data_IF_662209624094
#
_entry.id   IF_662209624094
#
_cell.length_a   1.000
_cell.length_b   1.000
_cell.length_c   1.000
_cell.angle_alpha   90.00
_cell.angle_beta   90.00
_cell.angle_gamma   90.00
#
_symmetry.space_group_name_H-M   'P 1'
#
loop_
_entity.id
_entity.type
_entity.pdbx_description
1 polymer ?
#
# COMPACT_ATOMS: atom_id res chain seq x y z
N UNK A 1 34.88 29.70 -36.03
CA UNK A 1 35.03 29.63 -37.12
C UNK A 1 33.64 29.40 -37.82
N UNK A 2 33.54 30.43 -38.54
CA UNK A 2 31.98 30.64 -39.19
C UNK A 2 31.85 29.50 -40.46
N UNK A 3 30.73 28.61 -40.10
CA UNK A 3 30.22 27.93 -41.00
C UNK A 3 28.76 28.28 -42.20
N UNK A 4 29.29 28.54 -43.37
CA UNK A 4 28.38 29.12 -43.92
C UNK A 4 27.28 28.24 -44.88
N UNK A 5 26.36 27.72 -44.69
CA UNK A 5 25.71 26.96 -45.72
C UNK A 5 24.98 27.37 -46.69
N UNK A 6 25.01 27.35 -47.86
CA UNK A 6 24.07 27.62 -48.98
C UNK A 6 23.44 26.41 -49.55
N UNK A 7 22.15 26.83 -49.08
CA UNK A 7 21.01 25.90 -49.68
C UNK A 7 20.70 26.17 -50.73
N UNK A 8 20.72 25.51 -52.15
CA UNK A 8 19.84 25.43 -53.49
C UNK A 8 18.53 24.84 -53.04
N UNK A 9 17.39 26.17 -53.73
CA UNK A 9 15.96 25.92 -53.22
C UNK A 9 15.43 24.70 -53.15
N UNK A 10 15.16 24.34 -52.26
CA UNK A 10 14.28 22.80 -51.52
C UNK A 10 14.85 21.69 -50.89
N UNK A 11 16.09 21.68 -50.68
CA UNK A 11 16.90 20.52 -49.92
C UNK A 11 16.38 20.75 -48.25
N UNK A 12 15.75 20.58 -47.60
CA UNK A 12 15.55 19.97 -46.30
C UNK A 12 16.78 19.78 -45.52
N UNK A 13 17.85 21.11 -45.32
CA UNK A 13 18.72 20.86 -44.15
C UNK A 13 18.97 20.64 -43.12
N UNK A 14 18.67 19.05 -42.63
CA UNK A 14 18.61 18.49 -41.09
C UNK A 14 19.77 18.78 -40.57
N UNK A 15 20.41 19.84 -39.79
CA UNK A 15 21.63 20.16 -38.92
C UNK A 15 21.31 19.51 -37.92
N UNK A 16 21.92 18.56 -37.46
CA UNK A 16 21.71 17.23 -35.85
C UNK A 16 23.00 18.15 -35.04
N UNK A 17 22.79 19.16 -34.58
CA UNK A 17 23.39 19.30 -33.62
C UNK A 17 23.31 18.32 -32.39
N UNK A 18 24.59 17.62 -32.06
CA UNK A 18 24.48 16.78 -30.87
C UNK A 18 24.97 17.76 -29.75
N UNK A 19 23.90 17.75 -28.65
CA UNK A 19 24.54 19.10 -27.46
C UNK A 19 25.29 18.34 -26.41
N UNK A 20 26.00 17.55 -26.68
CA UNK A 20 26.86 16.55 -25.73
C UNK A 20 27.91 17.78 -25.37
N UNK A 21 28.41 18.50 -26.01
CA UNK A 21 29.83 19.07 -26.13
C UNK A 21 29.78 20.49 -25.96
N UNK A 22 28.99 21.37 -25.73
CA UNK A 22 28.82 22.76 -25.58
C UNK A 22 28.50 23.52 -24.17
N UNK A 23 28.20 22.67 -23.15
CA UNK A 23 28.83 23.12 -21.81
C UNK A 23 27.53 24.64 -22.06
N UNK A 24 26.69 24.88 -22.44
CA UNK A 24 25.74 25.97 -22.40
C UNK A 24 24.48 25.81 -22.84
N UNK A 25 23.24 26.02 -22.13
CA UNK A 25 21.97 25.44 -22.60
C UNK A 25 21.11 26.72 -23.40
N UNK A 26 22.26 27.45 -23.98
CA UNK A 26 21.23 28.30 -24.89
C UNK A 26 22.53 28.42 -26.53
N UNK A 27 21.01 27.70 -27.22
CA UNK A 27 21.26 27.70 -28.55
C UNK A 27 20.24 29.40 -29.22
N UNK A 28 21.18 30.00 -29.62
CA UNK A 28 20.69 31.29 -29.92
C UNK A 28 20.36 30.67 -31.75
N UNK A 29 19.32 30.48 -32.15
CA UNK A 29 19.09 30.12 -33.62
C UNK A 29 18.76 31.52 -34.02
N UNK A 30 19.46 32.19 -35.02
CA UNK A 30 18.87 33.53 -35.99
C UNK A 30 18.36 33.03 -37.04
N UNK A 31 16.94 33.59 -37.03
CA UNK A 31 15.89 32.97 -38.48
C UNK A 31 16.17 34.05 -39.19
N UNK A 32 16.36 33.31 -40.66
CA UNK A 32 16.80 33.85 -41.60
C UNK A 32 15.08 34.59 -42.49
N UNK A 33 13.98 34.15 -41.71
CA UNK A 33 12.79 34.28 -42.32
C UNK A 33 11.73 33.28 -43.02
N UNK A 34 12.67 31.94 -42.75
CA UNK A 34 11.84 30.30 -42.79
C UNK A 34 11.67 29.82 -41.63
N UNK A 35 10.60 29.46 -42.35
CA UNK A 35 9.53 28.91 -40.87
C UNK A 35 10.16 27.50 -40.32
N UNK A 36 11.01 27.52 -39.75
CA UNK A 36 12.33 26.06 -38.84
C UNK A 36 11.39 26.64 -37.53
N UNK A 37 11.15 25.38 -37.40
CA UNK A 37 10.38 24.69 -36.28
C UNK A 37 11.74 24.38 -34.90
N UNK A 38 12.36 25.30 -33.93
CA UNK A 38 12.99 24.96 -33.26
C UNK A 38 12.03 24.25 -31.48
N UNK A 39 12.71 22.87 -31.53
CA UNK A 39 12.65 21.49 -30.86
C UNK A 39 13.84 22.14 -29.63
N UNK A 40 13.48 22.80 -28.57
CA UNK A 40 14.63 23.08 -27.25
C UNK A 40 13.80 21.82 -26.51
N UNK A 41 14.29 20.96 -26.25
CA UNK A 41 14.23 20.45 -24.46
C UNK A 41 14.37 21.14 -23.45
N UNK A 42 13.55 21.66 -22.30
CA UNK A 42 13.39 22.56 -21.65
C UNK A 42 14.91 21.93 -20.83
N UNK A 43 15.45 23.29 -20.76
CA UNK A 43 17.03 23.37 -20.20
C UNK A 43 16.44 23.26 -18.76
N UNK A 44 17.09 22.41 -18.22
CA UNK A 44 17.82 22.46 -16.61
C UNK A 44 18.59 23.54 -16.32
N UNK A 45 17.86 24.74 -15.95
CA UNK A 45 18.17 25.74 -15.60
C UNK A 45 19.13 26.11 -14.44
N UNK A 46 18.99 24.37 -12.91
CA UNK A 46 19.39 24.11 -12.30
C UNK A 46 21.43 23.42 -12.84
N UNK A 47 22.06 23.10 -12.18
CA UNK A 47 23.61 22.61 -12.52
C UNK A 47 24.01 22.13 -11.28
N UNK A 48 23.23 22.07 -10.16
CA UNK A 48 23.31 21.07 -8.87
C UNK A 48 22.36 20.34 -8.89
N UNK A 49 22.62 18.88 -8.29
CA UNK A 49 21.87 17.37 -8.45
C UNK A 49 20.65 17.86 -7.04
N UNK A 50 19.52 18.32 -7.14
CA UNK A 50 18.87 18.30 -5.77
C UNK A 50 18.02 16.77 -5.32
N UNK A 51 18.14 16.79 -4.15
CA UNK A 51 17.65 15.35 -3.80
C UNK A 51 15.87 15.79 -3.63
N UNK A 52 15.20 14.80 -3.74
CA UNK A 52 13.55 14.80 -3.87
C UNK A 52 13.15 15.24 -2.15
N UNK A 53 12.49 15.63 -2.10
CA UNK A 53 11.95 15.72 -0.70
C UNK A 53 11.08 14.22 0.10
N UNK A 54 11.46 13.69 0.88
CA UNK A 54 10.67 12.09 0.90
C UNK A 54 10.26 12.35 2.11
N UNK A 55 8.36 12.35 2.49
CA UNK A 55 7.99 12.19 3.58
C UNK A 55 7.29 11.21 4.14
N UNK A 56 7.57 10.05 5.19
CA UNK A 56 6.55 9.11 5.68
C UNK A 56 5.41 10.01 6.75
N UNK A 57 4.00 9.91 6.78
CA UNK A 57 3.31 10.05 7.60
C UNK A 57 3.23 9.44 8.77
N UNK A 58 3.16 8.18 8.75
CA UNK A 58 3.58 7.36 10.01
C UNK A 58 4.73 6.18 9.84
N UNK A 59 5.61 6.30 10.36
CA UNK A 59 6.76 5.50 10.39
C UNK A 59 6.32 4.28 11.13
N UNK A 60 5.25 3.86 11.84
CA UNK A 60 4.64 2.51 12.38
C UNK A 60 3.38 2.05 11.95
N UNK A 61 3.17 1.41 10.94
CA UNK A 61 2.10 0.57 10.21
C UNK A 61 1.59 -0.89 10.74
N UNK A 62 0.17 -0.93 10.93
CA UNK A 62 -0.19 -2.50 11.04
C UNK A 62 -1.13 -2.90 10.14
N UNK A 63 -0.61 -4.00 9.28
CA UNK A 63 -1.60 -4.32 8.08
C UNK A 63 -2.51 -5.71 8.58
N UNK A 64 -3.44 -5.94 8.80
CA UNK A 64 -4.49 -6.87 8.82
C UNK A 64 -3.97 -8.27 8.29
N UNK A 65 -3.96 -9.49 8.40
CA UNK A 65 -3.74 -10.59 7.57
C UNK A 65 -4.63 -10.74 6.42
N UNK A 66 -4.03 -10.63 5.46
CA UNK A 66 -5.31 -10.93 3.87
C UNK A 66 -5.30 -9.36 3.51
N UNK A 67 -5.09 -8.12 4.05
CA UNK A 67 -5.69 -6.95 4.09
C UNK A 67 -4.72 -5.85 3.67
N UNK A 68 -4.83 -4.87 3.67
CA UNK A 68 -4.36 -3.33 3.22
C UNK A 68 -4.54 -2.36 4.08
N UNK A 69 -3.33 -1.83 3.50
CA UNK A 69 -3.09 -0.47 4.23
C UNK A 69 -2.28 0.52 3.13
N UNK A 70 -2.73 2.13 3.55
CA UNK A 70 -2.11 2.96 2.52
C UNK A 70 -0.55 3.70 3.50
N UNK A 71 0.76 3.50 2.44
CA UNK A 71 1.57 3.42 3.07
C UNK A 71 2.14 4.97 3.94
N UNK A 72 1.54 6.23 3.34
CA UNK A 72 1.41 7.29 3.80
C UNK A 72 3.19 7.84 2.99
N UNK A 73 3.28 7.83 2.09
CA UNK A 73 4.65 7.61 1.84
C UNK A 73 4.45 8.81 0.61
N UNK A 74 5.39 9.95 1.00
CA UNK A 74 4.94 11.04 -0.10
C UNK A 74 6.29 11.53 -0.54
N UNK A 75 6.83 11.52 -2.14
CA UNK A 75 8.40 11.68 -2.85
C UNK A 75 7.87 13.26 -3.71
N UNK A 76 8.46 14.37 -3.45
CA UNK A 76 7.90 15.20 -3.97
C UNK A 76 9.00 15.82 -5.09
N UNK A 77 9.63 16.44 -6.10
CA UNK A 77 10.33 16.48 -6.94
C UNK A 77 10.60 17.67 -6.27
N UNK A 78 11.80 17.65 -6.27
CA UNK A 78 13.13 19.58 -6.22
C UNK A 78 11.99 20.28 -7.13
N UNK A 79 12.31 20.18 -8.62
CA UNK A 79 11.92 21.27 -9.28
C UNK A 79 10.97 20.55 -10.51
N UNK A 80 10.37 21.11 -10.94
CA UNK A 80 9.25 21.06 -12.29
C UNK A 80 9.37 19.98 -13.37
N UNK A 81 10.60 20.20 -13.53
CA UNK A 81 11.25 19.26 -14.29
C UNK A 81 12.25 17.94 -14.33
N UNK A 82 12.06 17.57 -13.22
CA UNK A 82 12.58 15.83 -12.64
C UNK A 82 11.50 15.57 -12.50
N UNK A 83 12.15 14.28 -13.09
CA UNK A 83 11.23 12.78 -13.08
C UNK A 83 11.71 12.35 -11.40
N UNK A 84 10.61 11.95 -11.07
CA UNK A 84 11.05 11.30 -9.89
C UNK A 84 11.09 9.59 -9.23
N UNK A 85 11.62 9.22 -8.77
CA UNK A 85 11.50 7.52 -8.26
C UNK A 85 11.54 7.13 -6.77
N UNK A 86 10.76 6.53 -6.61
CA UNK A 86 10.81 5.68 -5.07
C UNK A 86 11.19 4.57 -4.61
N UNK A 87 12.26 4.03 -4.01
CA UNK A 87 12.88 2.34 -3.99
C UNK A 87 11.80 2.31 -2.39
N UNK A 88 11.33 1.59 -2.42
CA UNK A 88 11.17 0.23 -1.10
C UNK A 88 11.89 -1.00 -1.07
N UNK A 89 12.92 -0.99 -0.24
CA UNK A 89 13.22 -2.26 0.26
C UNK A 89 12.58 -3.02 1.52
N UNK A 90 12.95 -4.18 1.53
CA UNK A 90 12.79 -5.37 2.66
C UNK A 90 10.53 -5.84 2.64
N UNK A 91 10.50 -5.60 1.52
CA UNK A 91 8.97 -5.81 1.21
C UNK A 91 9.24 -7.39 1.33
N UNK A 92 8.45 -7.89 2.43
CA UNK A 92 8.49 -9.87 2.23
C UNK A 92 7.57 -9.98 1.31
N UNK A 93 7.58 -11.40 1.04
CA UNK A 93 7.97 -12.06 0.02
C UNK A 93 6.13 -12.25 -0.22
N UNK A 94 5.32 -12.20 0.83
CA UNK A 94 3.85 -12.02 1.13
C UNK A 94 3.00 -10.57 1.26
N UNK A 95 3.77 -10.21 0.51
CA UNK A 95 2.93 -8.77 0.78
C UNK A 95 3.73 -8.21 -1.04
N UNK A 96 2.54 -7.40 -1.05
CA UNK A 96 2.67 -6.40 -2.85
C UNK A 96 2.37 -4.91 -2.43
N UNK A 97 3.12 -4.04 -3.39
CA UNK A 97 2.94 -2.37 -3.31
C UNK A 97 2.47 -2.12 -4.99
N UNK A 98 0.90 -1.50 -4.55
CA UNK A 98 0.41 -1.30 -5.63
C UNK A 98 0.60 0.96 -5.72
N UNK A 99 0.42 1.50 -6.76
CA UNK A 99 0.49 3.00 -6.87
C UNK A 99 -0.70 3.35 -7.51
N UNK A 100 -1.29 4.52 -7.75
CA UNK A 100 -1.87 4.98 -8.50
C UNK A 100 -1.79 4.97 -9.69
N UNK A 101 -2.70 5.08 -10.92
CA UNK A 101 -2.72 4.46 -12.05
C UNK A 101 -1.87 5.14 -12.71
N UNK A 102 -1.12 6.20 -12.62
CA UNK A 102 -0.58 7.35 -13.21
C UNK A 102 1.05 6.98 -13.15
N UNK A 103 1.13 6.21 -12.12
CA UNK A 103 2.92 5.88 -11.28
C UNK A 103 3.51 4.41 -12.14
N UNK A 104 4.09 4.09 -12.29
CA UNK A 104 4.84 3.23 -12.70
C UNK A 104 5.23 1.92 -12.08
N UNK A 105 5.11 0.92 -11.44
CA UNK A 105 5.51 0.00 -10.46
C UNK A 105 6.42 -1.16 -11.53
N UNK A 106 7.30 -1.10 -10.76
CA UNK A 106 8.44 -2.38 -11.03
C UNK A 106 8.73 -2.95 -9.71
N UNK A 107 8.81 -4.27 -9.98
CA UNK A 107 9.01 -5.30 -8.83
C UNK A 107 9.85 -6.60 -10.12
N UNK A 108 10.90 -7.17 -9.47
CA UNK A 108 11.81 -7.94 -9.99
C UNK A 108 11.03 -9.51 -9.00
N UNK A 109 10.88 -10.79 -9.60
CA UNK A 109 10.25 -11.93 -8.70
C UNK A 109 11.16 -12.08 -8.20
N UNK A 110 11.09 -12.56 -6.83
CA UNK A 110 12.34 -12.62 -5.79
C UNK A 110 12.98 -11.68 -5.10
N UNK A 111 12.49 -10.95 -5.75
CA UNK A 111 13.62 -8.83 -4.83
C UNK A 111 12.20 -8.91 -3.61
N UNK A 112 13.08 -8.47 -2.54
CA UNK A 112 11.95 -7.43 -1.55
C UNK A 112 12.06 -6.24 -1.89
N UNK A 113 12.75 -5.81 -3.29
CA UNK A 113 12.82 -4.47 -3.39
C UNK A 113 11.82 -4.15 -4.42
N UNK A 114 11.29 -2.59 -4.57
CA UNK A 114 9.96 -2.01 -5.01
C UNK A 114 10.33 -1.00 -5.61
N UNK A 115 10.47 -0.45 -7.00
CA UNK A 115 10.43 0.51 -7.41
C UNK A 115 9.26 0.94 -8.19
N UNK A 116 8.74 2.81 -7.78
CA UNK A 116 7.67 3.38 -8.45
C UNK A 116 8.25 4.64 -8.95
N UNK A 117 8.11 4.95 -10.22
CA UNK A 117 7.97 6.03 -10.86
C UNK A 117 6.94 6.96 -11.53
N UNK A 118 7.11 8.42 -11.11
CA UNK A 118 6.16 9.19 -11.66
C UNK A 118 6.84 10.30 -12.86
N UNK A 119 5.68 10.49 -13.77
CA UNK A 119 5.95 11.64 -14.63
C UNK A 119 7.02 12.70 -14.03
N UNK A 120 7.63 13.36 -14.91
CA UNK A 120 8.36 14.71 -14.72
C UNK A 120 7.14 15.56 -13.95
N UNK A 121 8.21 16.68 -12.51
CA UNK A 121 7.03 17.21 -11.55
C UNK A 121 6.01 16.89 -10.68
N UNK A 122 5.90 15.01 -11.13
CA UNK A 122 4.33 14.99 -10.61
C UNK A 122 5.25 13.72 -9.45
N UNK A 123 4.59 14.51 -7.86
CA UNK A 123 4.55 13.56 -6.29
C UNK A 123 4.30 12.39 -6.74
N UNK A 124 4.94 11.28 -5.59
CA UNK A 124 4.41 10.17 -5.91
C UNK A 124 4.02 10.21 -4.50
N UNK A 125 2.37 9.52 -4.51
CA UNK A 125 1.60 9.52 -3.55
C UNK A 125 0.58 8.31 -3.60
N UNK A 126 -0.14 7.72 -2.12
CA UNK A 126 -1.42 7.33 -2.56
C UNK A 126 -1.03 5.42 -2.41
N UNK A 127 0.53 5.61 -2.09
CA UNK A 127 1.45 4.00 -2.19
C UNK A 127 -0.05 3.38 -0.73
N UNK A 128 -0.21 1.97 -1.72
CA UNK A 128 -1.03 0.67 -0.56
C UNK A 128 0.01 -0.32 -0.56
N UNK A 129 0.29 -1.15 0.33
CA UNK A 129 0.57 -2.03 0.53
C UNK A 129 -0.21 -3.61 1.08
N UNK A 130 -0.22 -4.35 0.37
CA UNK A 130 -1.14 -5.58 0.89
C UNK A 130 -0.41 -6.21 0.78
N UNK A 131 -1.25 -7.22 1.63
CA UNK A 131 -0.61 -8.42 2.61
C UNK A 131 -1.61 -9.61 1.93
N UNK A 132 -1.11 -10.79 1.93
CA UNK A 132 -1.37 -12.29 1.72
C UNK A 132 -0.82 -13.23 2.96
N UNK A 133 -0.70 -12.68 4.21
CA UNK A 133 0.11 -13.49 5.17
C UNK A 133 -0.65 -14.21 5.56
N UNK A 134 -0.86 -15.35 5.64
CA UNK A 134 -1.79 -16.86 6.32
C UNK A 134 -1.12 -17.24 7.46
N UNK A 135 0.30 -16.76 8.44
CA UNK A 135 0.69 -17.04 9.57
C UNK A 135 -0.32 -16.99 10.53
N UNK A 136 0.33 -17.09 11.92
CA UNK A 136 -0.23 -17.47 12.81
C UNK A 136 0.50 -15.94 13.93
N UNK A 137 2.04 -15.50 13.52
CA UNK A 137 3.07 -14.66 13.94
C UNK A 137 1.80 -13.15 13.79
N UNK A 138 2.64 -12.08 14.36
CA UNK A 138 3.38 -10.73 13.99
C UNK A 138 4.69 -10.67 13.87
N UNK A 139 5.03 -10.74 12.49
CA UNK A 139 6.21 -10.21 12.07
C UNK A 139 6.12 -8.73 11.64
N UNK A 140 7.25 -8.22 11.97
CA UNK A 140 7.65 -6.44 12.39
C UNK A 140 8.59 -6.70 10.69
N UNK A 141 7.99 -5.84 9.80
CA UNK A 141 9.27 -5.74 8.03
C UNK A 141 9.63 -3.96 8.62
N UNK A 142 10.90 -4.17 8.16
CA UNK A 142 11.30 -2.60 8.78
C UNK A 142 11.61 -2.04 6.99
N UNK A 143 10.76 -1.61 6.48
CA UNK A 143 10.85 -1.37 5.08
C UNK A 143 12.27 -0.05 4.58
N UNK A 144 13.18 0.02 4.11
CA UNK A 144 13.78 0.76 4.00
C UNK A 144 13.23 1.84 2.30
N UNK A 145 13.12 3.13 2.81
CA UNK A 145 12.39 4.21 1.77
C UNK A 145 13.30 5.17 1.42
N UNK A 146 13.67 5.27 -0.03
CA UNK A 146 14.40 6.64 -0.44
C UNK A 146 13.89 6.83 -1.91
N UNK A 147 14.29 8.11 -1.86
CA UNK A 147 13.55 8.88 -3.34
C UNK A 147 14.81 9.09 -3.96
N UNK A 148 14.52 9.13 -5.34
CA UNK A 148 15.84 9.85 -6.42
C UNK A 148 14.83 10.60 -7.13
N UNK A 149 15.50 11.94 -7.65
CA UNK A 149 15.39 13.29 -8.59
C UNK A 149 16.17 12.67 -9.70
N UNK A 150 15.21 12.69 -10.99
CA UNK A 150 16.48 12.74 -12.00
C UNK A 150 16.16 13.86 -13.02
N UNK A 151 16.66 14.87 -13.55
CA UNK A 151 17.03 15.46 -14.68
C UNK A 151 18.17 14.95 -16.02
N UNK A 152 18.04 15.78 -17.06
CA UNK A 152 19.19 15.28 -17.86
C UNK A 152 20.39 16.00 -17.33
N UNK A 153 21.38 14.62 -16.74
CA UNK A 153 22.66 15.24 -16.75
C UNK A 153 22.80 15.01 -15.20
N UNK A 154 21.88 15.02 -14.53
CA UNK A 154 21.91 15.12 -12.84
C UNK A 154 21.01 13.81 -12.35
N UNK A 155 21.96 13.29 -11.39
CA UNK A 155 20.56 12.73 -10.19
C UNK A 155 21.28 12.86 -8.78
N UNK A 156 20.11 12.94 -8.33
CA UNK A 156 20.29 12.76 -6.55
C UNK A 156 19.23 12.29 -5.51
N UNK A 157 19.40 11.92 -4.54
CA UNK A 157 18.71 10.83 -3.89
C UNK A 157 18.58 11.10 -2.31
N UNK A 158 17.45 11.01 -1.57
CA UNK A 158 17.41 11.54 -0.79
C UNK A 158 17.84 10.48 0.53
N UNK A 159 17.67 10.54 1.69
CA UNK A 159 18.79 10.00 2.81
C UNK A 159 17.50 8.68 2.83
N UNK A 160 17.91 7.67 3.29
CA UNK A 160 16.51 6.36 3.29
C UNK A 160 15.76 6.51 4.94
N UNK A 161 14.92 6.31 4.80
CA UNK A 161 14.27 6.58 5.62
C UNK A 161 13.33 5.21 5.92
N UNK A 162 13.54 4.52 7.55
CA UNK A 162 12.30 3.64 7.86
C UNK A 162 11.08 3.48 8.60
N UNK A 163 10.37 2.31 7.64
CA UNK A 163 9.04 2.47 7.47
C UNK A 163 9.00 0.74 8.15
N UNK A 164 8.61 0.91 9.52
CA UNK A 164 8.02 -0.69 10.25
C UNK A 164 6.64 -0.65 10.34
N UNK A 165 6.11 -1.80 9.51
CA UNK A 165 4.95 -2.75 9.00
C UNK A 165 4.92 -3.85 10.23
N UNK A 166 3.77 -3.99 10.71
CA UNK A 166 3.52 -5.61 11.35
C UNK A 166 2.38 -5.91 11.41
N UNK A 167 2.35 -7.27 10.41
CA UNK A 167 1.45 -8.17 9.98
C UNK A 167 0.94 -9.71 10.30
N UNK A 168 -0.09 -9.95 11.10
CA UNK A 168 -1.05 -8.78 11.36
C UNK A 168 -0.46 -8.61 12.69
N UNK A 169 -1.07 -7.32 13.20
CA UNK A 169 -0.76 -6.27 14.42
C UNK A 169 -1.54 -7.25 15.48
N UNK A 170 -0.77 -7.67 17.16
CA UNK A 170 -1.09 -8.86 18.04
C UNK A 170 -2.36 -8.45 18.27
N UNK A 171 -3.66 -9.78 18.70
CA UNK A 171 -4.72 -9.08 18.90
C UNK A 171 -4.20 -9.51 20.75
N UNK A 172 -4.95 -7.91 20.85
CA UNK A 172 -4.91 -8.00 22.68
C UNK A 172 -6.46 -8.75 23.03
N UNK A 173 -5.73 -9.49 24.03
CA UNK A 173 -6.58 -10.15 24.43
C UNK A 173 -8.00 -9.73 25.19
N UNK A 174 -8.95 -9.49 24.38
CA UNK A 174 -10.37 -8.63 24.82
C UNK A 174 -10.16 -8.89 26.11
N UNK A 175 -10.49 -7.92 27.47
CA UNK A 175 -10.52 -8.64 28.56
C UNK A 175 -11.84 -8.83 28.63
N UNK A 176 -12.15 -9.93 29.33
CA UNK A 176 -13.25 -11.29 29.56
C UNK A 176 -13.74 -9.91 30.38
N UNK A 177 -15.24 -9.84 30.55
CA UNK A 177 -16.19 -8.96 31.34
C UNK A 177 -15.44 -9.25 32.80
N UNK A 178 -14.68 -8.26 33.59
CA UNK A 178 -14.17 -8.51 35.05
C UNK A 178 -16.04 -9.34 35.82
N UNK A 179 -15.96 -9.98 35.92
CA UNK A 179 -16.92 -10.76 36.90
C UNK A 179 -16.92 -10.39 38.27
N UNK A 180 -15.87 -9.30 38.85
CA UNK A 180 -16.03 -8.41 40.05
C UNK A 180 -16.69 -7.33 39.75
N UNK A 181 -17.93 -7.31 39.77
CA UNK A 181 -19.01 -6.78 40.53
C UNK A 181 -19.85 -7.20 40.99
N UNK A 182 -20.11 -6.87 42.28
CA UNK A 182 -21.24 -7.07 43.25
C UNK A 182 -22.47 -6.97 42.37
N UNK A 183 -23.20 -7.76 41.53
CA UNK A 183 -24.47 -7.44 41.30
C UNK A 183 -25.25 -8.90 42.09
N UNK A 184 -25.71 -9.31 42.57
CA UNK A 184 -26.66 -10.26 43.53
C UNK A 184 -27.18 -11.39 41.94
N UNK A 185 -26.89 -12.58 42.74
CA UNK A 185 -27.04 -14.10 41.61
C UNK A 185 -28.97 -13.96 41.17
N UNK A 186 -29.26 -12.59 41.20
CA UNK A 186 -30.57 -12.95 41.37
C UNK A 186 -31.27 -12.91 39.35
N UNK A 187 -30.49 -12.92 38.38
CA UNK A 187 -30.63 -12.63 37.01
C UNK A 187 -30.95 -13.78 36.67
N UNK A 188 -29.95 -15.09 37.30
CA UNK A 188 -30.16 -16.27 36.31
C UNK A 188 -31.60 -17.06 36.95
N UNK A 189 -31.83 -16.57 38.29
CA UNK A 189 -33.44 -16.98 38.89
C UNK A 189 -34.40 -16.27 38.38
N UNK A 190 -34.55 -15.11 37.90
CA UNK A 190 -35.54 -14.28 37.79
C UNK A 190 -35.67 -14.83 36.06
N UNK A 191 -35.09 -15.30 35.38
CA UNK A 191 -34.94 -16.19 34.08
C UNK A 191 -36.19 -17.06 34.00
N UNK A 192 -35.73 -18.02 35.33
CA UNK A 192 -36.11 -19.20 35.56
C UNK A 192 -37.52 -19.26 36.04
N UNK A 193 -37.73 -18.16 36.97
CA UNK A 193 -39.56 -18.00 37.35
C UNK A 193 -39.98 -17.17 36.68
N UNK A 194 -39.62 -16.52 35.54
CA UNK A 194 -40.41 -16.11 33.98
C UNK A 194 -40.91 -17.08 32.95
N UNK A 195 -40.27 -18.30 33.45
CA UNK A 195 -40.24 -19.57 32.55
C UNK A 195 -41.55 -20.30 33.11
N UNK A 196 -41.12 -20.68 34.53
CA UNK A 196 -42.67 -21.13 35.36
C UNK A 196 -43.42 -19.92 35.60
N UNK A 197 -43.70 -18.75 35.82
CA UNK A 197 -44.96 -18.06 35.79
C UNK A 197 -45.78 -17.53 33.99
N UNK A 198 -44.97 -17.97 33.07
CA UNK A 198 -45.57 -17.97 31.96
C UNK A 198 -46.64 -19.90 32.14
N UNK A 199 -46.64 -20.43 32.81
CA UNK A 199 -47.35 -21.64 33.79
C UNK A 199 -49.26 -21.32 32.59
N UNK A 200 -49.05 -22.23 31.70
CA UNK A 200 -50.32 -22.49 30.83
C UNK A 200 -51.75 -22.35 32.25
N UNK A 201 -52.33 -21.42 31.51
CA UNK A 201 -54.15 -21.10 32.33
C UNK A 201 -54.66 -21.94 30.48
N UNK A 202 -54.79 -22.98 31.12
CA UNK A 202 -55.65 -23.68 30.69
C UNK A 202 -57.35 -23.34 31.16
N UNK A 203 -58.58 -23.21 30.40
CA UNK A 203 -59.78 -23.70 30.85
C UNK A 203 -60.24 -23.40 28.76
N UNK A 204 -61.02 -25.19 29.48
CA UNK A 204 -61.56 -25.66 28.23
C UNK A 204 -62.34 -24.83 27.65
N UNK A 205 -63.01 -24.85 26.68
CA UNK A 205 -63.99 -25.63 25.84
C UNK A 205 -63.48 -25.53 24.32
N UNK A 206 -63.67 -27.16 23.53
CA UNK A 206 -64.27 -26.97 22.22
C UNK A 206 -62.89 -26.93 20.63
N UNK A 207 -62.80 -28.52 20.72
CA UNK A 207 -63.04 -28.94 19.12
C UNK A 207 -61.05 -28.68 18.63
N UNK A 208 -60.85 -29.82 18.39
CA UNK A 208 -60.01 -30.16 16.94
C UNK A 208 -58.30 -30.61 17.52
N UNK A 209 -57.80 -31.52 17.58
CA UNK A 209 -57.18 -32.19 16.55
C UNK A 209 -55.77 -31.84 16.29
N UNK A 210 -54.59 -32.37 16.09
CA UNK A 210 -54.54 -33.43 15.64
C UNK A 210 -53.19 -33.59 16.07
N UNK A 211 -52.15 -34.96 16.83
CA UNK A 211 -51.27 -35.53 16.50
C UNK A 211 -49.94 -35.15 15.65
N UNK A 212 -48.61 -35.19 16.59
CA UNK A 212 -47.78 -36.28 16.74
C UNK A 212 -46.88 -35.80 15.20
N UNK A 213 -45.79 -35.93 15.39
CA UNK A 213 -44.81 -37.07 15.52
C UNK A 213 -43.20 -36.93 16.11
N UNK A 214 -42.66 -37.57 17.89
CA UNK A 214 -41.85 -38.15 17.74
C UNK A 214 -40.01 -37.88 16.73
N UNK A 215 -39.42 -37.52 17.49
CA UNK A 215 -37.94 -38.44 16.96
C UNK A 215 -37.19 -38.32 18.70
N UNK A 216 -36.75 -39.67 18.94
CA UNK A 216 -35.93 -39.58 20.73
C UNK A 216 -34.54 -40.29 19.62
N UNK A 217 -33.71 -39.27 20.09
CA UNK A 217 -32.03 -40.20 20.94
C UNK A 217 -31.12 -38.86 20.87
N UNK A 218 -30.20 -38.70 21.53
CA UNK A 218 -29.80 -39.65 23.17
C UNK A 218 -28.59 -39.09 23.67
N UNK A 219 -28.90 -38.81 24.89
CA UNK A 219 -27.98 -38.24 25.92
C UNK A 219 -26.98 -39.39 26.90
N UNK A 220 -25.76 -38.62 26.69
CA UNK A 220 -24.44 -39.49 27.74
C UNK A 220 -24.10 -40.66 26.87
N UNK A 221 -22.69 -41.09 27.65
CA UNK A 221 -21.62 -39.94 28.13
C UNK A 221 -20.36 -41.03 28.32
N UNK A 222 -19.41 -40.67 28.65
CA UNK A 222 -17.66 -40.56 29.05
C UNK A 222 -17.43 -42.17 29.24
N UNK A 223 -16.43 -42.74 28.62
CA UNK A 223 -15.67 -44.36 29.08
C UNK A 223 -14.13 -43.91 28.60
N UNK A 224 -13.43 -43.65 29.88
CA UNK A 224 -12.79 -44.02 29.89
C UNK A 224 -11.93 -45.55 29.81
N UNK A 225 -11.55 -46.38 28.84
CA UNK A 225 -10.53 -47.65 29.37
C UNK A 225 -9.41 -47.79 28.26
N UNK A 226 -7.94 -47.34 29.15
CA UNK A 226 -6.68 -48.42 28.81
C UNK A 226 -6.66 -49.82 28.09
N UNK A 227 -5.72 -49.86 27.38
CA UNK A 227 -5.69 -51.44 27.29
C UNK A 227 -4.37 -50.94 27.22
N UNK A 228 -3.42 -52.29 27.87
CA UNK A 228 -2.65 -52.96 28.16
C UNK A 228 -1.61 -53.80 26.54
N UNK A 229 -0.20 -53.70 26.93
CA UNK A 229 0.49 -54.62 26.28
C UNK A 229 0.36 -55.95 26.01
N UNK A 230 0.05 -56.32 24.51
CA UNK A 230 1.09 -57.35 24.54
C UNK A 230 1.72 -57.41 22.75
#
# INVERSE_FOLDING_TARGET
>A
GLLQLSNGSSQHASLAFQASTLGSSSFQAASDGAGGTLITTAADNDTSPEPPVLTIANTALTVTAGGSVGLGITATPADSDDAVALTIAGVPTYETISAPSSDTVTHQSGSSTWTISSSTGVPITGLTLTSSYTGTGHPVAALAVSASNSTSGETASSASQTLNVTDPPATTPSALPNLASHAPVTHLTALLDQFVAAGFHGEQSGVGQIASLMSVHGQQELALLVHPHH
#
